data_IF_229519094609
#
_entry.id   IF_229519094609
#
_cell.length_a   1.000
_cell.length_b   1.000
_cell.length_c   1.000
_cell.angle_alpha   90.00
_cell.angle_beta   90.00
_cell.angle_gamma   90.00
#
_symmetry.space_group_name_H-M   'P 1'
#
loop_
_entity.id
_entity.type
_entity.pdbx_description
1 polymer ?
#
# COMPACT_ATOMS: atom_id res chain seq x y z
N UNK A 1 -60.68 13.22 -42.04
CA UNK A 1 -61.63 13.06 -40.61
C UNK A 1 -60.86 12.66 -39.88
N UNK A 2 -60.11 13.38 -39.27
CA UNK A 2 -58.92 13.11 -38.11
C UNK A 2 -59.43 11.77 -37.01
N UNK A 3 -58.36 10.87 -37.09
CA UNK A 3 -58.04 10.51 -35.44
C UNK A 3 -56.74 11.00 -34.97
N UNK A 4 -57.32 11.43 -33.69
CA UNK A 4 -56.08 11.65 -33.02
C UNK A 4 -55.00 10.77 -32.17
N UNK A 5 -54.17 11.31 -31.95
CA UNK A 5 -52.88 10.13 -31.45
C UNK A 5 -52.45 9.93 -29.81
N UNK A 6 -52.88 9.03 -29.54
CA UNK A 6 -52.91 9.05 -27.92
C UNK A 6 -51.51 8.89 -27.73
N UNK A 7 -51.25 9.66 -27.04
CA UNK A 7 -49.71 10.20 -26.64
C UNK A 7 -49.94 9.28 -25.12
N UNK A 8 -48.99 8.20 -25.18
CA UNK A 8 -48.81 7.25 -23.74
C UNK A 8 -47.81 8.19 -23.03
N UNK A 9 -48.16 8.90 -22.24
CA UNK A 9 -47.68 9.52 -21.01
C UNK A 9 -46.90 8.53 -20.21
N UNK A 10 -45.58 8.41 -20.21
CA UNK A 10 -44.57 7.82 -19.65
C UNK A 10 -44.77 7.27 -18.17
N UNK A 11 -44.94 5.85 -17.67
CA UNK A 11 -44.34 5.42 -16.80
C UNK A 11 -43.33 6.08 -16.27
N UNK A 12 -43.46 7.17 -15.35
CA UNK A 12 -42.52 7.59 -14.45
C UNK A 12 -41.99 5.87 -13.58
N UNK A 13 -40.93 5.81 -13.76
CA UNK A 13 -40.39 4.45 -13.46
C UNK A 13 -39.69 5.28 -11.96
N UNK A 14 -40.38 4.65 -11.15
CA UNK A 14 -39.98 4.82 -9.25
C UNK A 14 -38.81 4.01 -9.55
N UNK A 15 -37.96 5.65 -9.41
CA UNK A 15 -35.90 5.23 -8.97
C UNK A 15 -36.40 4.50 -7.59
N UNK A 16 -36.24 3.46 -7.37
CA UNK A 16 -35.66 2.76 -6.27
C UNK A 16 -35.03 3.98 -5.22
N UNK A 17 -35.06 4.48 -4.36
CA UNK A 17 -33.80 5.18 -3.34
C UNK A 17 -32.80 4.45 -3.39
N UNK A 18 -31.89 4.94 -4.10
CA UNK A 18 -30.30 4.96 -3.82
C UNK A 18 -29.89 4.99 -2.65
N UNK A 19 -30.15 3.38 -1.45
CA UNK A 19 -29.90 3.38 -0.10
C UNK A 19 -28.39 3.43 0.27
N UNK A 20 -27.76 3.11 -0.66
CA UNK A 20 -25.86 3.00 -0.92
C UNK A 20 -25.36 4.40 -0.33
N UNK A 21 -24.61 3.97 0.35
CA UNK A 21 -23.57 5.54 0.77
C UNK A 21 -22.11 5.45 0.38
N UNK A 22 -21.52 6.31 0.03
CA UNK A 22 -20.12 6.62 -0.33
C UNK A 22 -19.48 7.25 0.57
N UNK A 23 -17.96 6.23 1.02
CA UNK A 23 -17.59 6.78 1.99
C UNK A 23 -16.14 7.02 1.64
N UNK A 24 -15.00 8.05 2.41
CA UNK A 24 -13.39 8.05 1.80
C UNK A 24 -13.11 7.69 3.58
N UNK A 25 -12.07 6.43 2.96
CA UNK A 25 -11.18 6.21 4.35
C UNK A 25 -9.80 5.85 3.43
N UNK A 26 -9.05 6.74 4.83
CA UNK A 26 -7.50 6.03 4.46
C UNK A 26 -6.70 5.30 5.24
N UNK A 27 -6.57 4.03 4.76
CA UNK A 27 -5.41 3.03 5.49
C UNK A 27 -3.93 3.27 5.21
N UNK A 28 -3.14 2.71 6.44
CA UNK A 28 -1.89 2.96 6.37
C UNK A 28 -1.49 2.08 5.11
N UNK A 29 0.22 2.50 5.49
CA UNK A 29 0.55 1.40 3.65
C UNK A 29 0.85 0.21 4.37
N UNK A 30 1.44 -0.50 5.43
CA UNK A 30 1.41 -1.47 5.47
C UNK A 30 0.32 -2.28 5.78
N UNK A 31 -0.91 -1.74 5.55
CA UNK A 31 -2.72 -1.92 6.07
C UNK A 31 -2.81 -2.86 4.40
N UNK A 32 -2.26 -2.03 3.91
CA UNK A 32 -2.66 -1.70 1.92
C UNK A 32 -1.84 -2.72 1.51
N UNK A 33 -0.36 -3.37 2.14
CA UNK A 33 0.23 -4.53 1.66
C UNK A 33 0.07 -6.00 2.21
N UNK A 34 -0.31 -5.99 3.56
CA UNK A 34 -0.22 -7.03 3.98
C UNK A 34 -1.93 -7.68 4.10
N UNK A 35 -2.69 -6.58 4.67
CA UNK A 35 -4.19 -6.94 4.36
C UNK A 35 -4.34 -6.48 6.09
N UNK A 36 -5.40 -6.77 6.56
CA UNK A 36 -6.01 -6.96 7.88
C UNK A 36 -6.90 -6.29 7.72
N UNK A 37 -7.54 -6.27 9.80
CA UNK A 37 -9.22 -5.56 9.82
C UNK A 37 -8.61 -3.76 9.90
N UNK A 38 -9.17 -3.54 9.91
CA UNK A 38 -9.29 -2.07 10.08
C UNK A 38 -10.50 -1.51 10.51
N UNK A 39 -10.59 -0.72 11.90
CA UNK A 39 -11.42 -0.29 12.32
C UNK A 39 -12.42 0.96 12.15
N UNK A 40 -13.29 1.24 12.00
CA UNK A 40 -14.01 2.40 10.95
C UNK A 40 -15.21 2.53 11.75
N UNK A 41 -15.31 3.99 12.25
CA UNK A 41 -16.64 4.70 12.93
C UNK A 41 -17.02 5.25 11.48
N UNK A 42 -18.80 4.82 11.48
CA UNK A 42 -19.33 5.43 10.37
C UNK A 42 -20.57 5.84 11.08
N UNK A 43 -21.50 6.88 10.51
CA UNK A 43 -22.68 7.03 11.57
C UNK A 43 -22.79 7.28 12.81
N UNK A 44 -22.17 7.13 13.73
CA UNK A 44 -21.82 6.69 15.35
C UNK A 44 -21.90 5.30 15.90
N UNK A 45 -21.55 4.28 14.63
CA UNK A 45 -21.71 2.96 14.72
C UNK A 45 -20.11 2.71 14.27
N UNK A 46 -19.22 1.95 15.14
CA UNK A 46 -18.18 1.60 15.11
C UNK A 46 -18.07 -0.03 14.60
N UNK A 47 -17.24 -0.41 13.30
CA UNK A 47 -17.66 -1.49 13.00
C UNK A 47 -16.32 -1.80 12.59
N UNK A 48 -15.88 -3.49 12.33
CA UNK A 48 -14.08 -3.47 11.31
C UNK A 48 -14.41 -3.76 10.37
N UNK A 49 -13.52 -3.52 9.06
CA UNK A 49 -13.59 -3.55 7.55
C UNK A 49 -12.17 -4.74 7.61
N UNK A 50 -12.52 -5.80 7.00
CA UNK A 50 -11.46 -6.29 6.64
C UNK A 50 -10.83 -5.86 5.10
N UNK A 51 -9.58 -5.39 5.52
CA UNK A 51 -9.22 -4.78 4.09
C UNK A 51 -8.15 -6.13 3.30
N UNK A 52 -8.13 -6.55 2.30
CA UNK A 52 -7.55 -7.52 1.43
C UNK A 52 -6.21 -7.06 1.55
N UNK A 53 -4.90 -8.12 1.21
CA UNK A 53 -3.66 -7.83 1.03
C UNK A 53 -3.40 -7.22 -0.29
N UNK A 54 -2.72 -6.66 -0.52
CA UNK A 54 -2.64 -5.80 -1.71
C UNK A 54 -3.52 -4.59 -2.78
N UNK A 55 -4.07 -4.14 -1.35
CA UNK A 55 -5.14 -3.67 -2.53
C UNK A 55 -4.74 -2.10 -2.06
N UNK A 56 -4.66 -1.58 -3.64
CA UNK A 56 -4.65 0.18 -4.25
C UNK A 56 -5.30 1.17 -3.78
N UNK A 57 -4.68 2.49 -3.74
CA UNK A 57 -5.46 3.43 -3.34
C UNK A 57 -6.45 3.70 -4.58
N UNK A 58 -7.49 4.33 -4.27
CA UNK A 58 -8.41 5.00 -5.40
C UNK A 58 -9.36 3.07 -5.39
N UNK A 59 -9.11 1.99 -5.00
CA UNK A 59 -10.08 0.65 -4.79
C UNK A 59 -11.23 1.16 -4.20
N UNK A 60 -12.41 0.72 -4.68
CA UNK A 60 -13.56 0.88 -4.13
C UNK A 60 -13.80 -0.65 -3.41
N UNK A 61 -14.20 -1.10 -2.14
CA UNK A 61 -14.84 -1.86 -1.34
C UNK A 61 -16.00 -1.34 -1.20
N UNK A 62 -16.94 -2.78 -0.98
CA UNK A 62 -18.65 -2.90 -0.28
C UNK A 62 -18.49 -3.47 0.79
N UNK A 63 -19.36 -2.68 1.76
CA UNK A 63 -19.86 -3.36 2.86
C UNK A 63 -20.95 -3.58 2.91
N UNK A 64 -21.60 -4.42 3.15
CA UNK A 64 -23.13 -4.80 3.06
C UNK A 64 -23.42 -4.57 4.28
N UNK A 65 -24.79 -4.22 4.01
CA UNK A 65 -26.27 -3.51 5.23
C UNK A 65 -25.59 -2.65 6.55
N UNK A 66 -24.69 -1.70 5.48
CA UNK A 66 -23.48 -0.19 6.38
C UNK A 66 -24.43 0.82 5.29
N UNK A 67 -25.34 0.55 4.69
CA UNK A 67 -25.93 2.03 3.94
C UNK A 67 -27.17 2.68 4.79
N UNK A 68 -28.31 3.24 3.59
CA UNK A 68 -29.23 3.86 4.39
C UNK A 68 -30.06 2.85 4.67
N UNK A 69 -31.30 2.93 5.59
CA UNK A 69 -32.07 2.09 6.04
C UNK A 69 -33.32 2.44 5.32
N UNK A 70 -34.40 2.16 4.97
CA UNK A 70 -35.19 2.03 4.30
C UNK A 70 -36.40 1.05 4.07
N UNK A 71 -37.74 1.31 4.57
CA UNK A 71 -38.53 0.20 4.79
C UNK A 71 -37.82 -0.70 4.77
N UNK A 72 -37.22 -1.55 6.05
CA UNK A 72 -36.59 -2.73 6.57
C UNK A 72 -35.82 -3.38 5.39
N UNK A 73 -35.41 -2.72 4.41
CA UNK A 73 -33.99 -2.87 3.08
C UNK A 73 -33.08 -2.24 3.30
N UNK A 74 -31.74 -2.62 3.80
CA UNK A 74 -30.64 -1.38 4.25
C UNK A 74 -29.54 -1.77 2.85
N UNK A 75 -29.34 -0.72 2.21
CA UNK A 75 -28.36 -0.55 1.20
C UNK A 75 -26.73 -0.90 1.97
N UNK A 76 -25.98 -0.88 1.37
CA UNK A 76 -24.73 -0.80 1.37
C UNK A 76 -24.09 0.45 1.20
N UNK A 77 -22.33 0.22 1.80
CA UNK A 77 -21.68 1.16 2.04
C UNK A 77 -20.25 0.76 1.31
N UNK A 78 -20.39 2.02 -0.05
CA UNK A 78 -19.06 1.87 -0.77
C UNK A 78 -17.65 2.78 -0.20
N UNK A 79 -16.62 1.72 0.00
CA UNK A 79 -15.48 2.76 0.61
C UNK A 79 -14.57 3.00 -0.11
N UNK A 80 -14.20 4.12 -0.61
CA UNK A 80 -13.37 4.39 -1.08
C UNK A 80 -11.97 4.42 -0.72
N UNK A 81 -11.00 3.51 -0.65
CA UNK A 81 -9.82 3.51 -0.05
C UNK A 81 -9.01 4.48 -0.67
N UNK A 82 -7.73 4.73 0.30
CA UNK A 82 -6.91 5.69 0.09
C UNK A 82 -5.82 5.24 1.07
N UNK A 83 -4.34 5.35 -0.11
CA UNK A 83 -3.69 4.95 1.35
C UNK A 83 -2.60 5.61 1.55
N UNK A 84 -2.39 5.80 2.66
CA UNK A 84 -1.35 6.77 2.95
C UNK A 84 0.12 6.66 2.42
N UNK A 85 0.75 7.24 2.35
CA UNK A 85 1.80 7.12 1.61
C UNK A 85 3.01 6.57 2.93
N UNK A 86 4.31 5.93 2.63
CA UNK A 86 4.75 5.43 3.93
C UNK A 86 6.15 6.35 3.26
N UNK A 87 7.23 6.67 4.34
CA UNK A 87 8.30 6.95 3.75
C UNK A 87 9.60 6.62 3.88
N UNK A 88 9.21 5.05 3.87
CA UNK A 88 10.34 4.40 3.87
C UNK A 88 10.05 2.89 2.27
N UNK A 89 8.60 3.31 2.03
CA UNK A 89 8.39 1.92 1.28
C UNK A 89 7.70 2.95 0.00
N UNK A 90 8.23 2.96 -1.35
CA UNK A 90 7.48 2.91 -2.36
C UNK A 90 7.00 1.86 -3.09
N UNK A 91 5.68 2.16 -3.57
CA UNK A 91 5.18 0.59 -4.15
C UNK A 91 4.93 1.07 -5.64
N UNK A 92 5.55 0.28 -6.11
CA UNK A 92 6.04 0.59 -8.28
C UNK A 92 5.26 -0.93 -8.44
N UNK A 93 3.77 -0.66 -8.45
CA UNK A 93 2.78 -1.79 -8.90
C UNK A 93 2.39 -3.14 -8.59
N UNK A 94 2.88 -4.24 -8.58
CA UNK A 94 3.01 -5.01 -6.56
C UNK A 94 4.20 -5.16 -6.19
N UNK A 95 5.29 -4.38 -7.38
CA UNK A 95 6.66 -4.24 -6.40
C UNK A 95 6.87 -3.12 -5.48
N UNK A 96 7.69 -3.39 -4.33
CA UNK A 96 8.01 -2.52 -3.65
C UNK A 96 9.39 -2.01 -3.66
N UNK A 97 9.67 -0.82 -3.12
CA UNK A 97 10.85 -0.31 -2.60
C UNK A 97 11.74 0.47 -2.01
N UNK A 98 12.57 -0.20 -1.12
CA UNK A 98 13.02 0.33 0.03
C UNK A 98 14.04 1.19 -0.01
N UNK A 99 14.61 2.53 0.64
CA UNK A 99 15.92 2.42 1.04
C UNK A 99 16.50 2.00 1.93
N UNK A 100 18.11 1.39 1.63
CA UNK A 100 18.23 0.89 3.06
C UNK A 100 20.13 1.62 3.55
N UNK A 101 20.41 1.67 4.28
CA UNK A 101 21.63 2.51 4.93
C UNK A 101 22.32 1.21 4.99
N UNK A 102 23.35 1.57 4.54
CA UNK A 102 24.84 0.28 4.69
C UNK A 102 26.16 1.30 4.83
N UNK A 103 26.46 0.45 6.01
CA UNK A 103 28.04 1.27 6.27
C UNK A 103 29.04 1.17 5.25
N UNK A 104 29.82 2.52 5.37
CA UNK A 104 31.00 2.16 4.03
C UNK A 104 31.79 1.24 4.30
N UNK A 105 31.99 0.11 5.30
CA UNK A 105 32.84 -0.87 5.74
C UNK A 105 32.01 -1.89 5.13
N UNK A 106 30.59 -2.00 5.04
CA UNK A 106 30.43 -3.66 4.80
C UNK A 106 29.93 -3.52 3.25
N UNK A 107 29.72 -1.81 2.72
CA UNK A 107 30.45 -2.29 1.17
C UNK A 107 31.42 -1.70 0.49
N UNK A 108 32.42 -1.98 1.41
CA UNK A 108 33.62 -2.02 0.65
C UNK A 108 33.97 -3.60 0.77
N UNK A 109 34.03 -3.90 1.86
CA UNK A 109 34.34 -5.45 2.19
C UNK A 109 33.02 -6.91 2.09
N UNK A 110 32.06 -6.12 1.81
CA UNK A 110 30.92 -7.32 2.06
C UNK A 110 30.38 -7.44 3.82
N UNK A 111 29.42 -7.56 3.38
CA UNK A 111 29.43 -8.22 4.94
C UNK A 111 27.56 -8.76 4.87
N UNK A 112 27.22 -8.51 6.27
CA UNK A 112 25.84 -9.53 6.42
C UNK A 112 24.82 -7.88 7.18
N UNK A 113 23.67 -7.27 6.26
CA UNK A 113 22.34 -6.16 6.84
C UNK A 113 21.48 -6.60 7.29
N UNK A 114 21.21 -6.64 8.52
CA UNK A 114 19.89 -6.98 8.99
C UNK A 114 18.45 -5.74 8.35
N UNK A 115 17.54 -6.14 7.79
CA UNK A 115 16.80 -5.55 7.22
C UNK A 115 15.34 -5.58 7.74
N UNK A 116 14.44 -4.38 8.56
CA UNK A 116 13.28 -5.12 8.74
C UNK A 116 12.58 -4.91 7.18
N UNK A 117 11.78 -5.51 6.47
CA UNK A 117 10.22 -5.41 6.12
C UNK A 117 8.98 -5.98 6.56
N UNK A 118 8.18 -5.31 5.81
CA UNK A 118 6.60 -5.71 6.75
C UNK A 118 6.04 -6.50 6.61
N UNK A 119 7.15 -7.62 6.13
CA UNK A 119 6.48 -8.99 6.33
C UNK A 119 7.75 -9.66 7.91
N UNK A 120 8.68 -9.63 7.83
CA UNK A 120 9.81 -9.86 8.59
C UNK A 120 11.43 -9.48 8.30
N UNK A 121 11.85 -9.25 9.62
CA UNK A 121 13.42 -8.97 9.41
C UNK A 121 14.45 -10.21 8.49
N UNK A 122 14.65 -9.57 7.77
CA UNK A 122 15.92 -10.33 6.64
C UNK A 122 16.96 -10.21 7.27
N UNK A 123 18.00 -11.08 6.82
CA UNK A 123 19.75 -10.84 6.65
C UNK A 123 19.97 -10.56 5.16
N UNK A 124 20.39 -9.60 4.74
CA UNK A 124 20.96 -8.89 3.51
C UNK A 124 22.74 -9.39 3.06
N UNK A 125 23.09 -10.50 2.51
CA UNK A 125 24.09 -9.95 2.38
C UNK A 125 24.46 -9.13 1.24
N UNK A 126 25.41 -8.29 1.67
CA UNK A 126 26.15 -7.29 0.60
C UNK A 126 27.41 -8.10 -0.06
N UNK A 127 27.34 -7.64 -1.14
CA UNK A 127 28.47 -8.34 -1.90
C UNK A 127 29.88 -6.92 -1.86
N UNK A 128 31.22 -7.22 -1.38
CA UNK A 128 32.64 -6.49 -2.02
C UNK A 128 32.02 -5.38 -3.18
N UNK A 129 32.30 -4.57 -2.76
CA UNK A 129 32.55 -3.06 -3.39
C UNK A 129 30.69 -2.68 -3.98
N UNK A 130 30.06 -2.73 -3.47
CA UNK A 130 28.73 -2.44 -3.47
C UNK A 130 28.90 -1.05 -3.85
N UNK A 131 28.22 -0.14 -4.85
CA UNK A 131 28.31 1.03 -5.08
C UNK A 131 26.56 1.37 -4.43
N UNK A 132 27.00 2.87 -4.00
CA UNK A 132 25.64 3.31 -3.87
C UNK A 132 24.80 3.43 -4.77
N UNK A 133 23.30 3.54 -4.21
CA UNK A 133 22.26 2.98 -5.32
C UNK A 133 21.77 2.02 -6.20
N UNK A 134 22.89 0.85 -5.15
CA UNK A 134 22.45 -0.31 -6.18
C UNK A 134 21.48 -1.15 -5.83
N UNK A 135 20.18 -1.75 -6.67
CA UNK A 135 19.50 -2.68 -6.32
C UNK A 135 19.56 -3.82 -5.88
N UNK A 136 19.12 -4.37 -4.97
CA UNK A 136 18.93 -5.73 -4.25
C UNK A 136 17.49 -6.26 -4.23
N UNK A 137 17.52 -7.23 -5.00
CA UNK A 137 15.99 -8.06 -5.07
C UNK A 137 15.95 -9.16 -4.36
N UNK A 138 14.69 -8.83 -3.17
CA UNK A 138 14.42 -9.83 -2.73
C UNK A 138 13.33 -10.61 -3.09
N UNK A 139 12.93 -11.84 -3.41
CA UNK A 139 11.84 -11.89 -4.03
C UNK A 139 10.63 -12.30 -2.93
N UNK A 140 9.21 -12.11 -4.06
CA UNK A 140 7.92 -12.36 -2.80
C UNK A 140 8.26 -11.80 -1.82
N UNK A 141 8.49 -10.86 -1.55
CA UNK A 141 8.56 -9.72 -0.48
C UNK A 141 7.50 -8.37 -0.76
N UNK A 142 6.95 -8.20 -1.82
CA UNK A 142 5.75 -7.24 -2.23
C UNK A 142 4.72 -7.12 -2.01
N UNK A 143 3.86 -6.72 -3.15
CA UNK A 143 2.60 -6.23 -3.09
C UNK A 143 2.18 -7.53 -3.42
N UNK A 144 0.67 -8.55 -2.70
CA UNK A 144 0.20 -9.27 -3.21
C UNK A 144 -1.07 -9.27 -4.80
N UNK A 145 -0.57 -9.88 -5.98
CA UNK A 145 -1.76 -9.11 -6.93
C UNK A 145 -2.91 -10.34 -6.61
N UNK A 146 -3.89 -9.63 -6.72
CA UNK A 146 -5.36 -10.47 -6.16
C UNK A 146 -5.63 -11.31 -6.81
N UNK A 147 -5.19 -11.01 -8.29
CA UNK A 147 -5.38 -11.75 -9.37
C UNK A 147 -4.86 -12.86 -10.04
N UNK A 148 -3.62 -12.77 -10.10
CA UNK A 148 -2.50 -13.50 -10.16
C UNK A 148 -2.46 -14.61 -9.03
N UNK A 149 -2.53 -13.98 -7.91
CA UNK A 149 -2.51 -14.56 -6.13
C UNK A 149 -0.73 -14.50 -6.34
N UNK A 150 -0.41 -13.85 -7.18
CA UNK A 150 1.35 -13.87 -7.04
C UNK A 150 2.01 -12.02 -6.33
N UNK A 151 2.83 -12.56 -5.32
CA UNK A 151 3.45 -11.87 -5.00
C UNK A 151 4.50 -10.84 -5.53
N UNK A 152 4.57 -9.80 -5.65
CA UNK A 152 5.76 -8.92 -5.72
C UNK A 152 6.89 -9.10 -5.37
N UNK A 153 7.64 -8.20 -5.82
CA UNK A 153 9.36 -8.38 -5.25
C UNK A 153 9.45 -6.70 -4.29
N UNK A 154 10.37 -7.51 -3.72
CA UNK A 154 10.64 -5.68 -2.39
C UNK A 154 12.52 -5.50 -3.42
N UNK A 155 12.78 -4.49 -3.40
CA UNK A 155 13.96 -3.57 -4.23
C UNK A 155 14.57 -3.30 -2.96
N UNK A 156 15.71 -3.19 -2.60
CA UNK A 156 16.73 -3.03 -1.41
C UNK A 156 17.79 -1.85 -2.25
N UNK A 157 17.21 -0.51 -2.20
CA UNK A 157 18.46 0.40 -2.42
C UNK A 157 19.48 1.09 -1.79
N UNK A 158 20.71 0.54 -1.89
CA UNK A 158 22.06 0.73 -1.00
C UNK A 158 22.01 1.72 -1.04
N UNK A 159 22.09 2.73 0.33
CA UNK A 159 22.26 4.09 1.11
C UNK A 159 23.92 4.42 1.19
N UNK A 160 24.67 3.99 0.82
CA UNK A 160 26.33 3.82 1.59
C UNK A 160 26.44 5.43 2.26
N UNK A 161 25.98 4.92 3.89
CA UNK A 161 26.63 6.04 4.55
C UNK A 161 27.93 6.10 5.58
N UNK A 162 28.84 7.52 4.62
CA UNK A 162 30.04 7.90 4.93
C UNK A 162 29.99 8.09 6.57
N UNK A 163 31.27 7.68 7.07
CA UNK A 163 31.48 7.65 8.66
C UNK A 163 31.97 9.50 9.05
N UNK A 164 31.48 9.55 9.98
CA UNK A 164 32.03 11.28 10.97
C UNK A 164 33.78 10.91 10.14
N UNK A 165 34.30 12.16 10.23
CA UNK A 165 35.44 12.43 10.07
C UNK A 165 36.46 11.95 11.89
N UNK A 166 35.10 12.16 13.03
CA UNK A 166 35.93 12.10 14.07
C UNK A 166 35.78 10.52 14.21
N UNK A 167 35.06 9.69 13.43
CA UNK A 167 35.34 8.16 13.63
C UNK A 167 36.39 7.39 12.41
N UNK A 168 37.08 8.96 11.90
CA UNK A 168 38.19 7.75 11.15
C UNK A 168 39.47 7.93 12.05
N UNK A 169 40.13 6.93 11.78
CA UNK A 169 41.52 7.14 12.16
C UNK A 169 42.77 7.90 11.74
N UNK A 170 43.52 8.27 12.77
CA UNK A 170 45.02 9.38 11.90
C UNK A 170 44.82 9.02 10.55
N UNK A 171 45.29 7.65 10.68
CA UNK A 171 46.50 7.01 9.21
C UNK A 171 45.08 6.80 8.13
N UNK A 172 43.59 6.48 8.61
CA UNK A 172 42.61 6.37 7.45
C UNK A 172 42.86 7.88 7.13
N UNK A 173 42.17 8.90 7.98
CA UNK A 173 42.44 10.58 7.34
C UNK A 173 43.76 10.67 6.40
N UNK A 174 45.15 10.21 6.67
CA UNK A 174 46.23 10.83 6.01
C UNK A 174 45.91 10.12 4.34
N UNK A 175 45.45 8.88 4.35
CA UNK A 175 45.69 8.17 3.05
C UNK A 175 44.16 8.54 2.09
N UNK A 176 43.30 9.67 2.84
CA UNK A 176 42.26 10.06 1.72
C UNK A 176 42.46 11.53 1.38
N UNK A 177 43.39 12.29 1.91
CA UNK A 177 44.16 13.79 1.74
C UNK A 177 44.96 13.44 0.51
#
# INVERSE_FOLDING_TARGET
>A
ICFGGFSSSGFGGFSEPDLDISAKITIPFNVSILGGKHALSFSGESFDVKIPAGIKSGEKMRVKDKGKSYQGRKGDLILNVDVAPSPEYTREGDDLVKTIDIPLKTALFGGKVIVDTLYKEITLKVKEDTKNGQKFRVKEYGALNRKTQVKGDLYLVANIILPSLESLDKELKALME
#
